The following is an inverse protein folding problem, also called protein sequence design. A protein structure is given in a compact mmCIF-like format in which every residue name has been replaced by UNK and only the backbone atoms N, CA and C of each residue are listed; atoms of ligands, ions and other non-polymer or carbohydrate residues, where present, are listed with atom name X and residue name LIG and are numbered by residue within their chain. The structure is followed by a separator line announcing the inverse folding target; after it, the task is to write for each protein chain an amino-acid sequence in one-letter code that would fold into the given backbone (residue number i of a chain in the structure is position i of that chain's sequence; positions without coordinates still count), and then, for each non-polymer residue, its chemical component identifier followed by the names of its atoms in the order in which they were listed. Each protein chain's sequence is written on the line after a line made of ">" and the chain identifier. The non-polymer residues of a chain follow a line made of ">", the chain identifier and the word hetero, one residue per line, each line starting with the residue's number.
data_IF_631203528094
#
_entry.id   IF_631203528094
#
_cell.length_a   1.000
_cell.length_b   1.000
_cell.length_c   1.000
_cell.angle_alpha   90.00
_cell.angle_beta   90.00
_cell.angle_gamma   90.00
#
_symmetry.space_group_name_H-M   'P 1'
#
loop_
_entity.id
_entity.type
_entity.pdbx_description
1 polymer ?
#
# COMPACT_ATOMS: atom_id res chain seq x y z
N UNK A 1 -14.60 -7.14 21.43
CA UNK A 1 -14.22 -6.81 20.32
C UNK A 1 -12.94 -6.00 20.07
N UNK A 2 -12.51 -6.22 19.13
CA UNK A 2 -10.57 -5.73 19.30
C UNK A 2 -10.64 -4.27 18.56
N UNK A 3 -10.27 -3.35 19.29
CA UNK A 3 -10.28 -2.25 18.99
C UNK A 3 -9.52 -2.62 17.42
N UNK A 4 -10.25 -2.34 16.19
CA UNK A 4 -9.69 -2.32 14.96
C UNK A 4 -9.71 -0.57 15.17
N UNK A 5 -8.35 0.16 15.10
CA UNK A 5 -8.33 1.41 14.87
C UNK A 5 -8.77 1.69 13.70
N UNK A 6 -10.00 2.46 12.92
CA UNK A 6 -10.43 2.60 11.89
C UNK A 6 -9.69 3.03 10.49
N UNK A 7 -8.34 2.44 10.34
CA UNK A 7 -7.41 3.13 9.58
C UNK A 7 -8.11 2.73 8.02
N UNK A 8 -8.37 4.51 7.97
CA UNK A 8 -9.49 4.87 6.61
C UNK A 8 -8.35 4.96 5.77
N UNK A 9 -8.46 3.82 4.85
CA UNK A 9 -7.31 3.63 3.66
C UNK A 9 -7.60 4.82 2.40
N UNK A 10 -6.69 6.22 2.29
CA UNK A 10 -7.02 7.05 1.30
C UNK A 10 -6.36 6.39 0.13
N UNK A 11 -7.01 6.82 -1.37
CA UNK A 11 -6.36 6.89 -2.18
C UNK A 11 -5.32 7.74 -2.23
N UNK A 12 -3.92 7.35 -2.58
CA UNK A 12 -2.59 7.93 -3.13
C UNK A 12 -2.64 8.61 -3.93
N UNK A 13 -2.41 7.47 -5.16
CA UNK A 13 -1.64 7.05 -6.12
C UNK A 13 -2.10 5.94 -7.04
N UNK A 14 -1.98 5.85 -8.41
CA UNK A 14 -2.29 4.71 -9.29
C UNK A 14 -0.70 4.41 -10.15
N UNK A 15 -0.27 3.72 -10.79
CA UNK A 15 0.63 3.93 -11.94
C UNK A 15 1.09 2.39 -12.09
N UNK A 16 2.09 2.32 -12.85
CA UNK A 16 2.29 1.29 -13.80
C UNK A 16 3.51 0.85 -12.98
N UNK A 17 3.34 -0.57 -13.03
CA UNK A 17 4.14 -2.07 -12.57
C UNK A 17 5.77 -1.01 -13.15
N UNK A 18 6.77 -1.36 -11.38
CA UNK A 18 8.18 -0.80 -12.02
C UNK A 18 8.58 1.01 -11.92
N UNK A 19 7.21 1.51 -12.33
CA UNK A 19 7.25 2.78 -12.13
C UNK A 19 6.15 4.08 -11.56
N UNK A 20 6.84 3.53 -9.68
CA UNK A 20 5.78 4.12 -8.81
C UNK A 20 6.42 4.88 -8.08
N UNK A 21 6.51 5.92 -8.07
CA UNK A 21 7.00 6.73 -7.04
C UNK A 21 5.80 6.85 -5.82
N UNK A 22 6.43 6.14 -4.50
CA UNK A 22 5.44 6.27 -3.25
C UNK A 22 6.76 6.63 -2.57
N UNK A 23 5.79 7.46 -1.23
CA UNK A 23 6.92 8.18 -0.21
C UNK A 23 8.20 8.33 -0.28
N UNK A 24 7.83 9.22 -1.84
CA UNK A 24 9.56 9.78 -2.52
C UNK A 24 10.26 8.84 -2.99
N UNK A 25 9.84 7.74 -3.01
CA UNK A 25 10.79 6.46 -4.02
C UNK A 25 10.35 5.70 -4.91
N UNK A 26 10.42 4.68 -5.20
CA UNK A 26 10.05 3.56 -6.56
C UNK A 26 9.92 2.18 -5.46
N UNK A 27 8.29 2.55 -5.43
CA UNK A 27 8.02 1.58 -4.49
C UNK A 27 8.43 -0.11 -5.02
N UNK A 28 8.35 -0.18 -6.12
CA UNK A 28 9.01 -1.72 -6.38
C UNK A 28 10.31 -2.06 -6.28
N UNK A 29 11.20 -0.80 -6.17
CA UNK A 29 12.71 -0.78 -6.28
C UNK A 29 12.91 -2.33 -4.30
N UNK A 30 11.83 -2.02 -3.63
CA UNK A 30 11.89 -2.59 -2.32
C UNK A 30 10.74 -3.57 -2.31
N UNK A 31 11.25 -4.51 -1.49
CA UNK A 31 10.38 -5.57 -1.37
C UNK A 31 9.58 -5.62 -0.08
N UNK A 32 8.25 -6.00 -0.81
CA UNK A 32 6.78 -5.88 -0.34
C UNK A 32 6.95 -6.93 0.48
N UNK A 33 6.02 -6.80 1.92
CA UNK A 33 5.88 -7.85 2.60
C UNK A 33 4.62 -7.90 3.21
N UNK A 34 3.88 -9.10 2.23
CA UNK A 34 2.25 -8.99 2.23
C UNK A 34 2.07 -9.44 3.73
N UNK A 35 1.07 -8.50 4.49
CA UNK A 35 0.91 -8.96 5.73
C UNK A 35 -0.33 -9.55 6.28
N UNK A 36 -0.80 -10.17 5.11
CA UNK A 36 -1.84 -10.95 4.80
C UNK A 36 -3.31 -10.14 5.20
N UNK A 37 -3.52 -8.80 5.83
CA UNK A 37 -4.68 -8.29 6.21
C UNK A 37 -5.03 -7.88 4.91
N UNK A 38 -6.40 -7.73 4.58
CA UNK A 38 -7.19 -6.72 3.62
C UNK A 38 -7.38 -5.25 4.54
N UNK A 39 -7.24 -3.91 3.79
CA UNK A 39 -7.72 -2.71 3.69
C UNK A 39 -9.28 -2.65 3.73
N UNK A 40 -9.97 -2.81 4.90
CA UNK A 40 -11.05 -2.57 5.03
C UNK A 40 -11.54 -1.18 4.50
N UNK A 41 -12.94 -1.29 3.28
CA UNK A 41 -13.43 -0.73 2.56
C UNK A 41 -12.40 0.08 1.25
N UNK A 42 -11.33 -0.72 0.71
CA UNK A 42 -10.72 -0.73 -0.23
C UNK A 42 -10.58 -2.75 -0.78
N UNK A 43 -11.04 -4.00 -0.07
CA UNK A 43 -10.69 -4.92 -0.70
C UNK A 43 -9.33 -5.19 -1.36
N UNK A 44 -8.19 -4.68 -0.67
CA UNK A 44 -6.98 -4.71 -1.41
C UNK A 44 -6.07 -5.56 -0.23
N UNK A 45 -5.36 -5.85 -0.60
CA UNK A 45 -4.26 -6.73 0.69
C UNK A 45 -3.17 -5.40 1.43
N UNK A 46 -2.84 -5.89 2.10
CA UNK A 46 -1.73 -4.21 2.75
C UNK A 46 -0.60 -4.89 3.23
N UNK A 47 0.37 -4.23 2.25
CA UNK A 47 2.04 -4.51 2.15
C UNK A 47 2.43 -3.61 3.24
N UNK A 48 3.75 -4.28 3.67
CA UNK A 48 4.88 -3.50 4.50
C UNK A 48 6.09 -3.10 3.65
N UNK A 49 7.00 -2.40 3.94
CA UNK A 49 7.90 -2.22 3.26
C UNK A 49 8.90 -1.55 3.82
N UNK A 50 9.90 -1.72 3.89
CA UNK A 50 11.12 -1.04 4.88
C UNK A 50 12.12 -0.24 3.61
N UNK A 51 11.43 1.27 3.46
CA UNK A 51 12.04 2.39 3.13
C UNK A 51 13.39 3.01 3.98
N UNK A 52 14.95 3.17 3.89
CA UNK A 52 15.60 4.17 4.75
C UNK A 52 15.46 3.65 6.21
N UNK A 53 14.79 2.35 5.86
CA UNK A 53 15.49 1.75 7.65
C UNK A 53 13.85 2.54 8.52
N UNK A 54 13.04 2.48 7.85
CA UNK A 54 11.90 2.73 8.02
C UNK A 54 10.55 1.53 7.56
N UNK A 55 9.91 1.60 8.91
CA UNK A 55 8.91 0.61 7.89
C UNK A 55 7.27 1.56 7.64
N UNK A 56 7.18 1.18 6.48
CA UNK A 56 5.61 1.96 5.68
C UNK A 56 4.81 0.42 5.62
N UNK A 57 3.44 1.26 5.57
CA UNK A 57 2.62 0.36 5.64
C UNK A 57 1.48 0.94 4.25
N UNK A 58 1.27 0.38 3.60
CA UNK A 58 0.25 0.76 2.38
C UNK A 58 -0.80 -0.30 1.53
N UNK A 59 -2.00 -0.29 1.14
CA UNK A 59 -2.75 -0.93 0.35
C UNK A 59 -2.06 -1.44 -0.68
N UNK A 60 -2.08 -1.95 -1.17
CA UNK A 60 -1.95 -2.07 -2.81
C UNK A 60 -2.45 -3.31 -3.69
N UNK A 61 -3.08 -3.20 -4.80
CA UNK A 61 -3.90 -4.32 -6.04
C UNK A 61 -3.48 -4.12 -7.56
N UNK A 62 -3.58 -4.68 -7.78
CA UNK A 62 -3.35 -4.34 -9.29
C UNK A 62 -4.87 -4.53 -9.82
N UNK A 63 -5.27 -3.36 -10.66
CA UNK A 63 -6.78 -3.62 -11.08
C UNK A 63 -6.91 -3.67 -12.63
N UNK A 64 -5.59 -3.42 -13.35
CA UNK A 64 -6.05 -3.28 -14.98
C UNK A 64 -4.76 -3.51 -15.77
N UNK A 65 -4.12 -4.16 -16.61
CA UNK A 65 -3.04 -3.87 -17.83
C UNK A 65 -1.93 -3.81 -16.53
N UNK A 66 -1.42 -4.29 -15.83
CA UNK A 66 0.04 -4.20 -14.44
C UNK A 66 -0.23 -2.67 -14.06
N UNK A 67 -1.71 -1.99 -13.99
CA UNK A 67 -1.81 -1.10 -13.38
C UNK A 67 -2.22 -1.14 -11.63
N UNK A 68 -1.58 -0.89 -11.10
CA UNK A 68 -1.66 -0.54 -9.97
C UNK A 68 -2.15 0.54 -9.18
N UNK A 69 -2.96 -0.09 -7.70
CA UNK A 69 -3.70 1.35 -7.04
C UNK A 69 -2.71 1.30 -5.48
N UNK A 70 -2.26 2.32 -4.99
CA UNK A 70 -1.84 2.27 -3.65
C UNK A 70 -2.48 3.51 -2.69
N UNK A 71 -3.00 2.96 -2.18
CA UNK A 71 -3.65 3.25 -0.78
C UNK A 71 -3.12 3.60 0.55
N UNK A 72 -2.72 4.60 1.09
CA UNK A 72 -1.86 4.93 2.47
C UNK A 72 -2.70 4.95 3.58
N UNK A 73 -2.76 4.74 5.11
CA UNK A 73 -3.72 4.62 6.26
C UNK A 73 -3.43 6.28 6.56
N UNK A 74 -4.50 6.39 6.77
CA UNK A 74 -4.99 7.92 7.20
C UNK A 74 -5.34 7.47 8.66
N UNK A 75 -4.87 8.49 9.46
CA UNK A 75 -5.06 8.61 11.18
C UNK A 75 -6.04 9.90 11.25
#
# INVERSE_FOLDING_TARGET
>A
MKAIKEKTWQYEKHGIDGEVELFGVNIFDYKWENTKEIAEGCDFPIYKVVINKKEYEFAAGEVCNNGWCFYLPKE
#
